data_IF_102798016752
#
_entry.id   IF_102798016752
#
_cell.length_a   1.000
_cell.length_b   1.000
_cell.length_c   1.000
_cell.angle_alpha   90.00
_cell.angle_beta   90.00
_cell.angle_gamma   90.00
#
_symmetry.space_group_name_H-M   'P 1'
#
loop_
_entity.id
_entity.type
_entity.pdbx_description
1 polymer ?
#
# COMPACT_ATOMS: atom_id res chain seq x y z
N UNK A 1 -8.64 20.86 -35.99
CA UNK A 1 -8.77 19.84 -35.33
C UNK A 1 -7.75 19.87 -34.03
N UNK A 2 -8.14 19.83 -32.88
CA UNK A 2 -7.24 19.93 -31.56
C UNK A 2 -6.66 19.09 -30.96
N UNK A 3 -5.56 18.13 -31.11
CA UNK A 3 -5.13 17.10 -30.38
C UNK A 3 -6.04 16.76 -29.11
N UNK A 4 -6.66 15.53 -28.76
CA UNK A 4 -6.72 15.37 -27.80
C UNK A 4 -5.72 15.40 -26.64
N UNK A 5 -5.48 16.33 -25.69
CA UNK A 5 -4.29 16.37 -25.04
C UNK A 5 -4.52 14.65 -23.81
N UNK A 6 -3.28 14.04 -24.11
CA UNK A 6 -2.96 12.51 -23.53
C UNK A 6 -3.86 12.25 -22.01
N UNK A 7 -5.24 11.89 -22.34
CA UNK A 7 -5.32 10.92 -21.04
C UNK A 7 -4.48 9.84 -20.76
N UNK A 8 -3.10 9.89 -20.35
CA UNK A 8 -2.91 8.83 -20.12
C UNK A 8 -3.33 8.22 -18.71
N UNK A 9 -3.65 7.05 -19.36
CA UNK A 9 -4.18 5.76 -17.73
C UNK A 9 -3.26 5.74 -16.81
N UNK A 10 -3.46 6.13 -15.40
CA UNK A 10 -2.81 5.87 -14.25
C UNK A 10 -1.93 3.89 -14.07
N UNK A 11 -3.09 3.61 -15.01
CA UNK A 11 -2.38 1.99 -15.26
C UNK A 11 -1.53 1.67 -16.06
N UNK A 12 -1.06 3.06 -16.76
CA UNK A 12 0.18 2.62 -17.39
C UNK A 12 1.75 3.00 -17.12
N UNK A 13 1.63 3.57 -15.35
CA UNK A 13 2.85 3.09 -14.68
C UNK A 13 2.59 2.10 -13.96
N UNK A 14 2.02 1.45 -13.67
CA UNK A 14 1.88 0.24 -12.74
C UNK A 14 2.60 -0.89 -13.97
N UNK A 15 2.71 -1.95 -12.54
CA UNK A 15 3.16 -3.49 -12.94
C UNK A 15 2.14 -4.06 -12.85
N UNK A 16 2.02 -5.68 -13.28
CA UNK A 16 1.00 -6.36 -13.36
C UNK A 16 0.28 -6.58 -12.03
N UNK A 17 1.28 -6.80 -11.09
CA UNK A 17 1.35 -7.46 -10.04
C UNK A 17 0.26 -5.89 -8.84
N UNK A 18 1.09 -4.82 -9.49
CA UNK A 18 -0.07 -3.36 -9.09
C UNK A 18 -1.44 -3.56 -9.75
N UNK A 19 -1.24 -3.72 -11.30
CA UNK A 19 -3.13 -3.84 -11.58
C UNK A 19 -3.60 -4.51 -11.16
N UNK A 20 -3.39 -5.94 -10.66
CA UNK A 20 -4.31 -7.11 -10.06
C UNK A 20 -4.59 -6.33 -8.65
N UNK A 21 -4.04 -5.63 -7.80
CA UNK A 21 -4.18 -5.09 -6.75
C UNK A 21 -5.41 -4.36 -6.88
N UNK A 22 -5.03 -2.84 -7.55
CA UNK A 22 -5.86 -1.80 -8.34
C UNK A 22 -7.21 -2.36 -8.72
N UNK A 23 -7.43 -3.33 -9.57
CA UNK A 23 -8.26 -4.02 -9.65
C UNK A 23 -9.24 -4.54 -8.55
N UNK A 24 -8.87 -5.66 -8.15
CA UNK A 24 -9.46 -5.99 -6.57
C UNK A 24 -10.04 -5.14 -5.55
N UNK A 25 -9.14 -3.74 -5.55
CA UNK A 25 -9.76 -2.80 -4.53
C UNK A 25 -10.64 -1.92 -5.34
N UNK A 26 -10.56 -1.89 -6.85
CA UNK A 26 -11.79 -1.62 -7.16
C UNK A 26 -13.03 -2.17 -7.44
N UNK A 27 -12.86 -3.32 -7.27
CA UNK A 27 -13.96 -4.57 -7.36
C UNK A 27 -14.66 -4.79 -6.23
N UNK A 28 -13.72 -4.36 -4.81
CA UNK A 28 -14.58 -3.93 -3.47
C UNK A 28 -15.24 -2.72 -3.09
N UNK A 29 -15.04 -1.76 -4.11
CA UNK A 29 -15.36 -0.23 -3.80
C UNK A 29 -14.33 0.30 -2.80
N UNK A 30 -13.25 -0.04 -3.24
CA UNK A 30 -12.19 0.33 -2.29
C UNK A 30 -11.37 1.93 -2.77
N UNK A 31 -11.43 3.03 -2.68
CA UNK A 31 -10.60 3.73 -3.12
C UNK A 31 -9.11 3.99 -2.58
N UNK A 32 -8.67 4.14 -3.69
CA UNK A 32 -7.05 4.34 -3.82
C UNK A 32 -6.29 5.28 -4.12
N UNK A 33 -5.23 6.08 -3.90
CA UNK A 33 -4.53 6.66 -4.41
C UNK A 33 -2.92 5.67 -4.74
N UNK A 34 -2.24 6.46 -6.32
CA UNK A 34 -1.20 5.47 -6.34
C UNK A 34 -0.18 5.89 -6.05
N UNK A 35 0.83 5.46 -5.51
CA UNK A 35 2.40 6.18 -5.19
C UNK A 35 2.09 7.59 -4.63
N UNK A 36 1.19 7.50 -3.50
CA UNK A 36 1.19 8.43 -2.52
C UNK A 36 2.67 8.99 -1.69
N UNK A 37 3.30 9.94 -1.86
CA UNK A 37 4.16 10.33 -1.40
C UNK A 37 4.14 10.54 0.25
N UNK A 38 4.71 9.88 1.24
CA UNK A 38 5.18 9.61 2.62
C UNK A 38 6.19 9.92 2.93
N UNK A 39 6.15 11.06 4.27
CA UNK A 39 7.76 11.42 5.14
C UNK A 39 8.10 9.95 6.27
N UNK A 40 8.85 9.84 6.00
CA UNK A 40 10.14 8.52 7.22
C UNK A 40 11.10 9.19 7.55
N UNK A 41 11.64 8.69 8.67
CA UNK A 41 12.93 8.68 9.10
C UNK A 41 13.16 7.43 8.80
N UNK A 42 14.58 7.70 8.29
CA UNK A 42 15.49 6.44 8.24
C UNK A 42 16.48 5.85 9.34
N UNK A 43 17.28 4.97 9.37
CA UNK A 43 17.91 4.28 11.03
C UNK A 43 18.99 5.65 11.12
N UNK A 44 19.16 6.34 10.69
CA UNK A 44 19.57 7.56 10.90
C UNK A 44 19.46 9.27 11.77
N UNK A 45 17.68 9.10 11.57
CA UNK A 45 16.83 9.84 11.95
C UNK A 45 16.76 11.01 10.39
N UNK A 46 17.37 10.83 9.61
CA UNK A 46 17.15 11.50 8.42
C UNK A 46 15.88 11.74 7.90
N UNK A 47 15.34 12.46 7.39
CA UNK A 47 13.88 13.21 6.44
C UNK A 47 15.02 12.11 4.88
N UNK A 48 13.58 11.06 4.66
CA UNK A 48 12.95 10.46 3.26
C UNK A 48 11.56 10.71 3.15
N UNK A 49 11.32 11.00 1.85
CA UNK A 49 9.98 11.27 1.11
C UNK A 49 9.95 9.63 0.64
N UNK A 50 9.21 8.48 0.79
CA UNK A 50 8.90 7.36 -0.07
C UNK A 50 7.67 7.07 -0.15
N UNK A 51 7.43 6.36 -1.74
CA UNK A 51 5.96 6.20 -2.46
C UNK A 51 5.79 5.05 -2.37
N UNK A 52 4.89 4.51 -1.42
CA UNK A 52 3.93 3.11 -1.39
C UNK A 52 3.61 3.16 -2.44
N UNK A 53 3.08 1.58 -3.14
CA UNK A 53 1.91 1.28 -4.20
C UNK A 53 0.71 2.16 -3.97
N UNK A 54 0.32 2.14 -3.05
CA UNK A 54 -0.83 2.17 -2.93
C UNK A 54 -1.40 3.04 -1.10
N UNK A 55 -1.89 3.99 -1.32
CA UNK A 55 -2.90 4.55 -0.19
C UNK A 55 -4.20 4.16 -0.33
N UNK A 56 -4.87 3.95 0.89
CA UNK A 56 -6.44 3.93 1.22
C UNK A 56 -6.85 4.72 1.69
N UNK A 57 -7.41 5.76 1.37
CA UNK A 57 -7.52 6.71 2.50
C UNK A 57 -8.95 6.73 3.35
N UNK A 58 -9.70 5.52 3.19
CA UNK A 58 -11.05 5.69 3.91
C UNK A 58 -10.69 4.94 4.80
N UNK A 59 -9.40 4.13 5.07
CA UNK A 59 -9.04 2.90 5.45
C UNK A 59 -7.55 3.67 6.29
N UNK A 60 -7.28 4.57 5.96
CA UNK A 60 -5.65 4.91 6.38
C UNK A 60 -4.78 4.15 6.25
N UNK A 61 -4.68 3.20 5.18
CA UNK A 61 -3.82 2.20 5.61
C UNK A 61 -3.11 2.08 3.72
N UNK A 62 -1.95 2.12 3.89
CA UNK A 62 -0.79 1.67 2.77
C UNK A 62 -0.44 0.08 2.44
N UNK A 63 -0.21 -0.09 1.10
CA UNK A 63 -0.53 -1.17 0.31
C UNK A 63 1.37 -1.57 -0.61
N UNK A 64 2.10 -2.33 0.02
CA UNK A 64 3.37 -2.44 -0.86
C UNK A 64 3.09 -3.68 -1.85
N UNK A 65 3.29 -3.79 -2.68
CA UNK A 65 3.13 -4.90 -3.95
C UNK A 65 4.54 -6.06 -3.90
N UNK A 66 4.50 -6.47 -3.11
CA UNK A 66 5.81 -7.47 -3.72
C UNK A 66 5.68 -8.46 -5.00
N UNK A 67 5.81 -7.69 -5.82
CA UNK A 67 5.39 -8.88 -7.13
C UNK A 67 6.73 -10.05 -7.48
N UNK A 68 7.73 -9.87 -6.66
CA UNK A 68 8.69 -10.87 -6.60
C UNK A 68 9.20 -11.58 -5.20
N UNK A 69 9.84 -12.85 -5.19
CA UNK A 69 10.64 -13.29 -4.09
C UNK A 69 12.28 -12.66 -3.74
N UNK A 70 12.41 -12.06 -5.21
CA UNK A 70 14.18 -11.15 -4.92
C UNK A 70 14.46 -10.51 -4.44
N UNK A 71 13.24 -9.45 -3.83
CA UNK A 71 13.67 -8.54 -3.13
C UNK A 71 13.68 -8.98 -1.57
N UNK A 72 13.97 -8.18 -1.48
CA UNK A 72 14.24 -8.23 0.58
C UNK A 72 13.36 -7.16 0.79
N UNK A 73 12.38 -6.64 1.58
CA UNK A 73 11.51 -5.91 1.88
C UNK A 73 11.79 -5.78 3.54
N UNK A 74 12.81 -6.20 4.03
CA UNK A 74 12.84 -5.96 5.92
C UNK A 74 13.02 -4.73 5.88
N UNK A 75 13.66 -4.08 5.55
CA UNK A 75 14.59 -3.11 5.83
C UNK A 75 13.04 -1.81 5.48
N UNK A 76 12.40 -1.75 4.13
CA UNK A 76 10.94 -0.97 4.08
C UNK A 76 10.23 -1.35 5.21
N UNK A 77 9.72 -2.65 5.80
CA UNK A 77 9.08 -2.88 6.64
C UNK A 77 9.53 -2.35 8.25
N UNK A 78 10.70 -2.62 8.55
CA UNK A 78 11.54 -1.93 9.77
C UNK A 78 11.39 -0.72 9.50
N UNK A 79 11.29 0.25 8.75
CA UNK A 79 11.58 1.78 8.61
C UNK A 79 9.73 2.19 8.75
N UNK A 80 9.00 1.59 8.38
CA UNK A 80 7.79 1.34 8.39
C UNK A 80 7.15 1.49 9.89
N UNK A 81 7.38 0.34 10.69
CA UNK A 81 7.27 0.60 11.73
C UNK A 81 7.41 1.17 12.68
N UNK A 82 8.67 1.44 12.65
CA UNK A 82 9.82 2.85 13.30
C UNK A 82 8.83 4.20 13.08
N UNK A 83 8.56 4.50 12.05
CA UNK A 83 7.66 5.58 11.42
C UNK A 83 5.87 5.45 12.15
N UNK A 84 5.68 4.23 12.76
CA UNK A 84 3.98 4.27 12.76
C UNK A 84 3.23 3.61 11.73
N UNK A 85 3.59 3.67 10.67
CA UNK A 85 3.08 3.74 9.36
C UNK A 85 2.49 2.56 9.30
N UNK A 86 0.79 2.44 9.35
CA UNK A 86 0.05 0.84 8.84
C UNK A 86 0.48 0.70 7.54
N UNK A 87 1.23 -0.14 6.83
CA UNK A 87 2.03 -0.73 5.78
C UNK A 87 1.39 -2.29 5.60
N UNK A 88 0.55 -2.93 4.49
CA UNK A 88 0.60 -4.08 4.36
C UNK A 88 0.99 -4.91 3.24
N UNK A 89 2.31 -5.75 3.58
CA UNK A 89 3.23 -6.50 2.24
C UNK A 89 2.32 -7.60 1.44
N UNK A 90 1.77 -6.82 0.35
CA UNK A 90 0.84 -8.06 -0.53
C UNK A 90 2.27 -8.74 -1.24
N UNK A 91 2.67 -10.02 -1.23
CA UNK A 91 3.31 -10.57 -2.09
C UNK A 91 2.30 -11.58 -2.85
N UNK A 92 2.00 -10.95 -4.09
CA UNK A 92 1.06 -11.96 -4.88
C UNK A 92 1.56 -13.33 -5.67
N UNK A 93 2.98 -13.13 -5.66
CA UNK A 93 3.94 -14.65 -6.16
C UNK A 93 3.36 -15.55 -4.86
N UNK A 94 3.23 -15.67 -4.01
CA UNK A 94 3.14 -16.72 -2.83
C UNK A 94 1.93 -17.18 -2.34
N UNK A 95 0.87 -16.80 -3.12
CA UNK A 95 -0.24 -17.36 -2.98
C UNK A 95 -1.79 -16.82 -3.60
N UNK A 96 -2.66 -17.65 -4.38
CA UNK A 96 -3.43 -17.29 -5.01
C UNK A 96 -4.62 -16.73 -3.51
N UNK A 97 -4.17 -16.24 -2.63
CA UNK A 97 -5.09 -15.56 -1.40
C UNK A 97 -4.72 -14.56 -0.65
N UNK A 98 -3.90 -13.94 -1.61
CA UNK A 98 -3.34 -12.34 -1.34
C UNK A 98 -4.22 -11.98 -0.71
N UNK A 99 -5.35 -11.17 -1.55
CA UNK A 99 -7.05 -10.76 -0.96
C UNK A 99 -7.51 -11.15 0.34
N UNK A 100 -7.37 -12.19 0.60
CA UNK A 100 -7.88 -12.70 1.94
C UNK A 100 -6.71 -12.23 3.23
N UNK A 101 -5.58 -11.96 2.76
CA UNK A 101 -4.27 -11.41 3.50
C UNK A 101 -4.80 -10.29 3.54
N UNK A 102 -4.63 -9.52 2.37
CA UNK A 102 -5.19 -8.08 2.85
C UNK A 102 -5.82 -8.03 3.23
N UNK A 103 -7.27 -8.34 3.44
CA UNK A 103 -8.17 -8.77 4.28
C UNK A 103 -8.15 -8.41 5.78
N UNK A 104 -7.46 -9.46 5.97
CA UNK A 104 -7.12 -9.89 7.14
C UNK A 104 -6.39 -8.73 7.88
N UNK A 105 -5.39 -8.47 7.05
CA UNK A 105 -4.04 -7.84 7.76
C UNK A 105 -5.13 -6.22 8.38
N UNK A 106 -5.81 -5.43 7.16
CA UNK A 106 -6.60 -3.99 7.63
C UNK A 106 -7.40 -4.53 8.59
N UNK A 107 -8.23 -5.94 8.88
CA UNK A 107 -8.93 -5.99 9.94
C UNK A 107 -8.24 -6.26 11.30
N UNK A 108 -6.72 -6.62 11.28
CA UNK A 108 -6.10 -6.37 12.47
C UNK A 108 -5.87 -4.92 12.59
N UNK A 109 -5.18 -3.95 11.97
CA UNK A 109 -5.29 -2.74 12.02
C UNK A 109 -5.98 -2.10 12.09
N UNK A 110 -7.70 -1.99 11.95
CA UNK A 110 -8.06 -1.55 12.56
C UNK A 110 -8.74 -2.21 13.80
N UNK A 111 -8.73 -3.65 13.92
CA UNK A 111 -8.91 -4.02 15.55
C UNK A 111 -7.98 -3.32 16.69
N UNK A 112 -6.86 -3.20 16.56
CA UNK A 112 -5.75 -2.68 17.45
C UNK A 112 -6.16 -1.30 17.56
N UNK A 113 -6.53 -0.32 16.67
CA UNK A 113 -7.06 0.72 16.55
C UNK A 113 -8.17 1.21 17.54
N UNK A 114 -9.30 0.32 17.26
CA UNK A 114 -10.59 0.21 18.36
C UNK A 114 -10.09 -0.09 19.30
N UNK A 115 -9.49 -0.69 19.62
CA UNK A 115 -8.91 -1.12 21.65
C UNK A 115 -8.30 0.42 21.90
N UNK A 116 -7.25 0.81 21.19
CA UNK A 116 -6.74 2.30 21.31
C UNK A 116 -8.08 3.03 21.52
N UNK A 117 -8.45 3.23 20.64
CA UNK A 117 -10.04 4.59 21.19
C UNK A 117 -11.12 4.26 22.20
N UNK A 118 -11.13 2.88 22.02
CA UNK A 118 -12.44 2.69 23.93
C UNK A 118 -11.73 2.21 24.72
N UNK A 119 -10.17 2.84 24.77
CA UNK A 119 -9.91 2.28 25.96
C UNK A 119 -9.73 4.46 26.84
N UNK A 120 -9.47 5.08 25.34
CA UNK A 120 -9.69 6.21 26.06
C UNK A 120 -11.41 7.14 26.45
#
# INVERSE_FOLDING_TARGET
MARKKYQISIYEDMTQAEIKVAHFLADQGIWWNFEQPIYVRDDKERPRVWTPDFYLPELGVYIEVCGTDKRDYSYRKKIYEKNKIPVVFIHTYKADKWENYLIKEIGKIHGKRWELIRGL
#
